data_IF_923507941718
#
_entry.id   IF_923507941718
#
_cell.length_a   1.000
_cell.length_b   1.000
_cell.length_c   1.000
_cell.angle_alpha   90.00
_cell.angle_beta   90.00
_cell.angle_gamma   90.00
#
_symmetry.space_group_name_H-M   'P 1'
#
loop_
_entity.id
_entity.type
_entity.pdbx_description
1 polymer ?
#
# COMPACT_ATOMS: atom_id res chain seq x y z
N UNK A 1 6.78 -10.22 4.13
CA UNK A 1 5.87 -8.97 3.95
C UNK A 1 4.84 -8.87 3.95
N UNK A 2 3.98 -8.15 4.97
CA UNK A 2 2.90 -7.67 4.59
C UNK A 2 3.03 -5.96 3.86
N UNK A 3 2.59 -6.06 2.92
CA UNK A 3 2.66 -5.15 1.73
C UNK A 3 0.86 -4.38 1.55
N UNK A 4 0.72 -3.37 1.63
CA UNK A 4 -0.38 -2.41 1.23
C UNK A 4 0.16 -1.70 0.23
N UNK A 5 -0.54 -2.16 -0.92
CA UNK A 5 -0.65 -1.06 -2.55
C UNK A 5 -1.55 -0.46 -2.74
N UNK A 6 -1.79 0.62 -2.62
CA UNK A 6 -3.03 1.89 -3.17
C UNK A 6 -3.19 1.61 -4.45
N UNK A 7 -3.78 2.16 -4.86
CA UNK A 7 -4.87 2.58 -6.51
C UNK A 7 -5.06 0.74 -6.44
N UNK A 8 -5.84 0.14 -5.38
CA UNK A 8 -6.05 -1.44 -5.72
C UNK A 8 -7.06 -1.86 -6.66
N UNK A 9 -7.72 -0.82 -7.17
CA UNK A 9 -8.43 -1.54 -8.56
C UNK A 9 -7.98 -1.23 -9.69
N UNK A 10 -6.87 -0.71 -9.95
CA UNK A 10 -6.07 -0.57 -10.94
C UNK A 10 -5.51 -1.71 -11.53
N UNK A 11 -4.89 -1.46 -12.75
CA UNK A 11 -4.87 -2.68 -13.55
C UNK A 11 -3.02 -2.78 -13.08
N UNK A 12 -2.41 -1.31 -12.45
CA UNK A 12 -0.77 -0.91 -12.56
C UNK A 12 -1.28 -1.94 -10.94
N UNK A 13 -1.42 -1.64 -9.85
CA UNK A 13 -1.41 -2.54 -8.29
C UNK A 13 -1.48 -3.80 -8.61
N UNK A 14 -2.54 -4.41 -9.65
CA UNK A 14 -2.35 -5.76 -9.94
C UNK A 14 -1.17 -6.31 -10.47
N UNK A 15 -0.29 -5.39 -11.55
CA UNK A 15 0.80 -5.72 -11.98
C UNK A 15 1.88 -5.75 -10.57
N UNK A 16 1.91 -4.26 -10.16
CA UNK A 16 3.05 -4.85 -9.05
C UNK A 16 2.41 -5.93 -7.92
N UNK A 17 1.79 -6.07 -7.70
CA UNK A 17 0.87 -6.90 -6.90
C UNK A 17 1.70 -8.73 -6.97
N UNK A 18 1.76 -9.01 -8.44
CA UNK A 18 2.29 -9.83 -8.75
C UNK A 18 4.01 -10.19 -8.51
N UNK A 19 4.23 -9.18 -8.71
CA UNK A 19 6.04 -8.72 -8.58
C UNK A 19 6.88 -9.12 -6.83
N UNK A 20 5.76 -9.57 -6.24
CA UNK A 20 5.97 -9.44 -4.65
C UNK A 20 5.49 -10.95 -3.94
N UNK A 21 6.27 -12.15 -4.70
CA UNK A 21 5.33 -13.62 -4.72
C UNK A 21 5.47 -14.22 -3.43
N UNK A 22 6.35 -14.03 -2.69
CA UNK A 22 6.08 -14.88 -0.84
C UNK A 22 5.65 -13.54 0.11
N UNK A 23 4.85 -12.33 -0.46
CA UNK A 23 4.40 -11.52 0.31
C UNK A 23 3.14 -11.50 0.71
N UNK A 24 2.10 -10.77 1.16
CA UNK A 24 0.95 -11.03 1.38
C UNK A 24 0.54 -9.26 1.39
N UNK A 25 -0.15 -9.74 0.32
CA UNK A 25 -0.77 -8.34 -0.54
C UNK A 25 -1.77 -7.89 0.18
N UNK A 26 -2.30 -6.47 0.65
CA UNK A 26 -3.61 -5.96 0.52
C UNK A 26 -3.22 -4.94 -0.66
N UNK A 27 -4.19 -5.29 -1.14
CA UNK A 27 -4.96 -4.06 -2.62
C UNK A 27 -5.58 -3.34 -1.59
N UNK A 28 -5.50 -1.47 -1.60
CA UNK A 28 -6.43 -0.78 -1.04
C UNK A 28 -6.83 0.43 -2.06
N UNK A 29 -7.54 1.05 -2.23
CA UNK A 29 -8.28 2.28 -2.38
C UNK A 29 -9.49 2.57 -1.82
N UNK A 30 -9.81 4.10 -2.50
CA UNK A 30 -10.57 4.63 -1.83
C UNK A 30 -12.29 4.52 -2.37
N UNK A 31 -13.16 4.65 -1.20
CA UNK A 31 -14.73 4.33 -1.85
C UNK A 31 -14.64 3.04 -1.65
N UNK A 32 -15.68 2.30 -2.88
CA UNK A 32 -15.70 1.29 -2.48
C UNK A 32 -15.21 -0.09 -2.81
N UNK A 33 -14.86 -0.69 -1.87
CA UNK A 33 -13.92 -2.12 -2.44
C UNK A 33 -14.96 -3.47 -2.95
N UNK A 34 -14.23 -4.95 -3.59
CA UNK A 34 -14.52 -5.88 -3.99
C UNK A 34 -14.81 -6.74 -1.85
N UNK A 35 -15.70 -7.48 -2.25
CA UNK A 35 -15.73 -7.84 -0.73
C UNK A 35 -15.72 -9.36 -0.91
N UNK A 36 -15.59 -10.07 -2.21
CA UNK A 36 -15.52 -11.70 -1.82
C UNK A 36 -14.15 -11.80 -2.07
N UNK A 37 -14.01 -13.03 -1.49
CA UNK A 37 -12.89 -13.48 -0.72
C UNK A 37 -11.98 -13.66 -1.37
N UNK A 38 -10.90 -13.79 -1.95
CA UNK A 38 -9.32 -13.76 -2.71
C UNK A 38 -8.72 -14.68 -2.33
N UNK A 39 -7.94 -15.92 -2.71
CA UNK A 39 -6.86 -16.69 -2.09
C UNK A 39 -5.40 -15.88 -1.91
N UNK A 40 -5.68 -15.10 -3.07
CA UNK A 40 -4.35 -14.45 -3.81
C UNK A 40 -4.13 -12.68 -3.02
N UNK A 41 -5.09 -12.06 -2.66
CA UNK A 41 -4.90 -10.52 -2.19
C UNK A 41 -6.02 -10.41 -1.23
N UNK A 42 -5.53 -9.41 -0.14
CA UNK A 42 -7.07 -8.81 0.44
C UNK A 42 -7.15 -7.57 -0.03
N UNK A 43 -8.51 -6.92 -0.39
CA UNK A 43 -9.47 -6.39 -0.75
C UNK A 43 -9.66 -5.22 0.59
N UNK A 44 -9.36 -3.93 0.28
CA UNK A 44 -9.59 -2.98 1.69
C UNK A 44 -9.81 -1.32 0.90
N UNK A 45 -10.73 -0.88 1.88
CA UNK A 45 -11.11 -0.11 1.93
C UNK A 45 -10.60 1.28 2.00
N UNK A 46 -10.21 2.40 1.93
CA UNK A 46 -9.71 3.09 2.86
C UNK A 46 -10.28 4.34 3.35
N UNK A 47 -11.61 3.95 3.12
CA UNK A 47 -13.41 5.17 3.53
C UNK A 47 -13.14 6.55 1.93
N UNK A 48 -13.64 7.32 2.22
CA UNK A 48 -13.65 8.71 1.26
C UNK A 48 -12.75 9.30 1.15
N UNK A 49 -12.04 9.70 -0.07
CA UNK A 49 -10.81 10.69 0.15
C UNK A 49 -10.95 11.71 0.65
N UNK A 50 -10.09 12.31 1.62
CA UNK A 50 -10.19 13.03 2.45
C UNK A 50 -8.16 13.48 2.23
N UNK A 51 -8.00 14.70 1.41
CA UNK A 51 -6.52 14.83 1.09
C UNK A 51 -6.51 15.88 2.45
N UNK A 52 -6.99 16.33 3.24
CA UNK A 52 -6.42 16.99 4.52
C UNK A 52 -5.79 15.67 5.72
N UNK A 53 -5.87 14.55 5.19
CA UNK A 53 -5.63 13.58 5.91
C UNK A 53 -4.89 12.41 5.53
N UNK A 54 -4.62 11.99 4.21
CA UNK A 54 -3.91 10.93 3.46
C UNK A 54 -2.50 10.38 4.32
N UNK A 55 -1.93 10.79 4.62
CA UNK A 55 -0.64 10.07 5.34
C UNK A 55 -1.06 9.57 6.81
N UNK A 56 -1.71 10.36 7.23
CA UNK A 56 -2.57 10.07 8.89
C UNK A 56 -3.35 8.62 8.33
N UNK A 57 -4.34 8.89 7.37
CA UNK A 57 -5.69 7.65 6.84
C UNK A 57 -4.45 6.27 6.56
N UNK A 58 -3.74 6.38 5.72
CA UNK A 58 -2.86 5.75 5.14
C UNK A 58 -1.95 4.68 6.07
N UNK A 59 -1.63 5.68 7.13
CA UNK A 59 -0.74 5.40 8.51
C UNK A 59 -1.87 4.12 9.20
N UNK A 60 -2.88 4.64 9.36
CA UNK A 60 -3.99 4.33 10.55
C UNK A 60 -4.37 2.49 10.24
N UNK A 61 -3.92 2.32 8.52
CA UNK A 61 -4.80 1.62 7.68
C UNK A 61 -3.41 0.45 7.55
N UNK A 62 -2.25 1.12 7.73
CA UNK A 62 -1.28 -0.14 7.46
C UNK A 62 -0.93 -0.51 8.84
N UNK A 63 -1.14 0.42 10.08
CA UNK A 63 -1.23 -0.54 11.50
C UNK A 63 -2.15 -1.50 11.86
N UNK A 64 -3.30 -0.80 10.95
CA UNK A 64 -4.61 -1.70 11.72
C UNK A 64 -4.23 -3.12 10.93
N UNK A 65 -3.45 -3.10 10.16
CA UNK A 65 -3.25 -4.41 9.34
C UNK A 65 -2.03 -5.03 9.34
N UNK A 66 -1.58 -4.61 9.86
CA UNK A 66 0.00 -4.84 10.49
C UNK A 66 0.97 -4.79 8.97
N UNK A 67 1.00 -4.15 8.11
CA UNK A 67 1.48 -3.64 7.26
C UNK A 67 3.19 -3.66 7.17
N UNK A 68 3.63 -4.00 7.22
CA UNK A 68 5.58 -4.24 7.24
C UNK A 68 5.86 -2.78 6.02
N UNK A 69 5.19 -2.59 5.12
CA UNK A 69 5.52 -1.68 3.58
C UNK A 69 4.37 -1.26 3.40
N UNK A 70 4.40 0.17 2.94
CA UNK A 70 3.30 0.97 2.15
C UNK A 70 3.89 1.30 0.40
N UNK A 71 3.28 0.75 -0.94
CA UNK A 71 3.34 1.33 -1.96
C UNK A 71 2.38 2.25 -2.39
N UNK A 72 2.57 3.56 -2.40
CA UNK A 72 1.60 4.12 -2.85
C UNK A 72 1.99 4.67 -4.68
N UNK A 73 0.41 4.54 -5.06
CA UNK A 73 0.45 4.53 -6.62
C UNK A 73 -0.07 5.84 -7.38
N UNK A 74 -0.68 6.74 -6.43
CA UNK A 74 -0.94 8.25 -6.80
C UNK A 74 -0.27 9.38 -6.28
N UNK A 75 -0.06 10.45 -7.11
CA UNK A 75 0.92 11.22 -7.14
C UNK A 75 0.73 11.91 -5.39
N UNK A 76 -0.49 12.44 -5.40
CA UNK A 76 -1.43 12.75 -4.09
C UNK A 76 -1.06 11.98 -2.44
N UNK A 77 -0.87 10.63 -3.03
CA UNK A 77 -0.72 9.81 -1.41
C UNK A 77 1.13 9.95 -1.73
N UNK A 78 1.75 9.77 -2.87
CA UNK A 78 2.64 9.64 -2.36
C UNK A 78 3.28 11.73 -1.90
N UNK A 79 3.37 12.52 -2.45
CA UNK A 79 3.66 13.30 -2.09
C UNK A 79 3.48 13.49 -0.17
N UNK A 80 2.14 13.18 0.33
CA UNK A 80 1.91 13.16 1.25
C UNK A 80 2.54 12.42 2.21
N UNK A 81 3.06 11.19 1.98
CA UNK A 81 3.85 9.71 2.14
C UNK A 81 5.28 9.93 2.45
N UNK A 82 6.02 11.10 1.47
CA UNK A 82 7.08 11.53 1.53
C UNK A 82 7.35 12.68 2.96
N UNK A 83 6.61 13.63 2.61
CA UNK A 83 6.38 14.21 3.57
C UNK A 83 6.20 13.75 5.17
N UNK A 84 5.56 12.59 5.44
CA UNK A 84 5.47 11.90 6.66
C UNK A 84 6.34 10.73 6.90
N UNK A 85 7.82 10.52 6.04
CA UNK A 85 8.41 9.66 6.02
C UNK A 85 8.90 9.08 7.28
N UNK A 86 9.21 9.86 8.02
CA UNK A 86 9.58 9.65 9.15
C UNK A 86 9.08 9.30 10.14
N UNK A 87 7.94 9.60 10.09
CA UNK A 87 6.94 9.21 10.70
C UNK A 87 6.13 7.49 10.68
N UNK A 88 5.91 6.77 9.47
CA UNK A 88 6.10 5.65 8.85
C UNK A 88 7.27 4.67 9.49
N UNK A 89 8.47 5.78 9.24
CA UNK A 89 9.79 4.83 9.84
C UNK A 89 10.02 4.46 11.06
N UNK A 90 9.12 5.39 12.39
CA UNK A 90 9.21 5.26 13.87
C UNK A 90 8.55 3.92 14.07
N UNK A 91 7.24 3.82 12.96
CA UNK A 91 6.56 2.57 12.94
C UNK A 91 6.99 1.58 12.57
N UNK A 92 8.23 1.13 11.89
CA UNK A 92 8.51 0.51 10.91
C UNK A 92 8.03 0.15 9.39
N UNK A 93 7.24 1.21 9.18
CA UNK A 93 6.52 1.18 7.55
C UNK A 93 7.74 1.45 6.60
N UNK A 94 7.96 0.41 5.93
CA UNK A 94 9.09 1.08 4.70
C UNK A 94 7.94 1.75 3.60
N UNK A 95 8.67 2.86 3.17
CA UNK A 95 7.64 3.64 1.71
C UNK A 95 8.34 2.97 1.02
N UNK A 96 7.55 2.11 -0.12
CA UNK A 96 8.16 1.36 -1.56
C UNK A 96 8.29 2.59 -2.38
N UNK A 97 9.14 2.47 -3.32
CA UNK A 97 8.67 3.40 -4.71
C UNK A 97 8.69 1.81 -5.62
N UNK A 98 7.99 2.44 -7.08
CA UNK A 98 7.71 1.85 -8.28
C UNK A 98 8.61 1.03 -8.47
N UNK A 99 10.07 1.85 -8.53
CA UNK A 99 11.71 0.84 -8.45
C UNK A 99 11.87 -0.46 -8.14
N UNK A 100 11.39 -0.30 -6.65
CA UNK A 100 12.13 -1.20 -5.55
C UNK A 100 11.65 -2.87 -6.26
N UNK A 101 11.13 -3.07 -7.06
CA UNK A 101 10.38 -4.40 -7.34
C UNK A 101 10.96 -5.35 -7.95
N UNK A 102 12.47 -4.78 -7.88
CA UNK A 102 13.12 -5.46 -8.79
C UNK A 102 14.50 -6.47 -7.51
N UNK A 103 14.54 -5.90 -6.22
CA UNK A 103 15.30 -6.56 -5.23
C UNK A 103 14.88 -8.20 -4.78
N UNK A 104 14.38 -8.61 -5.77
CA UNK A 104 14.48 -10.32 -5.26
C UNK A 104 15.15 -11.20 -6.68
N UNK A 105 16.74 -10.71 -6.48
CA UNK A 105 16.90 -12.00 -7.90
C UNK A 105 19.03 -11.31 -7.43
N UNK A 106 19.33 -11.60 -6.17
CA UNK A 106 20.65 -11.71 -6.64
C UNK A 106 21.24 -12.23 -4.81
N UNK A 107 21.27 -13.51 -4.71
CA UNK A 107 21.91 -14.06 -3.53
C UNK A 107 22.66 -15.46 -4.09
#
# INVERSE_FOLDING_TARGET
MRILITGGKSAQALKQAKQFTSDTIILADYGDMPSFPSATYKFLSLGERNDDIIAHNLLNHCLNEGADAILALNDFEIEELLKSSVLFKEFNIDILKLTDTNKSTAL
#
